data_IF_060326917680
#
_entry.id   IF_060326917680
#
_cell.length_a   1.000
_cell.length_b   1.000
_cell.length_c   1.000
_cell.angle_alpha   90.00
_cell.angle_beta   90.00
_cell.angle_gamma   90.00
#
_symmetry.space_group_name_H-M   'P 1'
#
loop_
_entity.id
_entity.type
_entity.pdbx_description
1 polymer ?
#
# COMPACT_ATOMS: atom_id res chain seq x y z
N UNK A 1 3.73 -51.06 -44.69
CA UNK A 1 2.89 -50.28 -44.12
C UNK A 1 2.43 -50.12 -42.39
N UNK A 2 2.89 -49.12 -41.83
CA UNK A 2 3.18 -48.66 -40.87
C UNK A 2 2.29 -47.55 -40.10
N UNK A 3 0.82 -48.20 -39.67
CA UNK A 3 0.42 -47.02 -39.06
C UNK A 3 0.54 -45.95 -38.06
N UNK A 4 0.60 -44.90 -37.71
CA UNK A 4 0.83 -43.80 -36.82
C UNK A 4 -0.23 -43.48 -36.00
N UNK A 5 0.08 -44.15 -34.94
CA UNK A 5 -1.07 -43.31 -33.92
C UNK A 5 -0.65 -41.85 -33.89
N UNK A 6 -2.04 -41.14 -34.00
CA UNK A 6 -1.69 -39.91 -33.26
C UNK A 6 -2.22 -39.48 -31.41
N UNK A 7 -2.14 -38.45 -31.67
CA UNK A 7 -2.22 -38.51 -29.61
C UNK A 7 -3.18 -37.79 -29.60
N UNK A 8 -3.46 -38.86 -28.66
CA UNK A 8 -4.79 -38.91 -27.45
C UNK A 8 -5.17 -37.44 -27.07
N UNK A 9 -6.49 -36.64 -27.32
CA UNK A 9 -6.70 -35.47 -26.75
C UNK A 9 -7.30 -35.88 -25.19
N UNK A 10 -7.04 -34.48 -24.39
CA UNK A 10 -6.66 -34.72 -23.15
C UNK A 10 -8.03 -35.00 -22.50
N UNK A 11 -8.43 -35.66 -21.68
CA UNK A 11 -9.34 -36.24 -20.83
C UNK A 11 -10.44 -34.89 -20.24
N UNK A 12 -11.23 -34.82 -20.49
CA UNK A 12 -12.17 -34.02 -20.28
C UNK A 12 -12.11 -34.01 -18.44
N UNK A 13 -12.31 -32.33 -18.25
CA UNK A 13 -12.23 -32.08 -16.93
C UNK A 13 -13.38 -32.74 -16.04
N UNK A 14 -12.91 -33.14 -14.73
CA UNK A 14 -14.85 -33.32 -14.00
C UNK A 14 -15.81 -32.58 -13.98
N UNK A 15 -16.96 -32.95 -13.85
CA UNK A 15 -17.86 -31.78 -13.79
C UNK A 15 -18.18 -30.67 -12.73
N UNK A 16 -17.41 -30.13 -12.30
CA UNK A 16 -17.81 -29.84 -11.32
C UNK A 16 -18.93 -28.65 -11.22
N UNK A 17 -19.87 -29.38 -10.43
CA UNK A 17 -21.12 -29.04 -10.14
C UNK A 17 -20.92 -27.87 -9.20
N UNK A 18 -21.52 -26.83 -9.44
CA UNK A 18 -21.70 -25.44 -8.30
C UNK A 18 -22.28 -26.02 -6.92
N UNK A 19 -21.10 -25.88 -6.25
CA UNK A 19 -22.14 -26.42 -4.73
C UNK A 19 -22.70 -25.47 -4.37
N UNK A 20 -23.84 -26.00 -3.99
CA UNK A 20 -25.13 -25.45 -3.49
C UNK A 20 -25.02 -23.76 -2.27
N UNK A 21 -24.49 -22.48 -3.31
CA UNK A 21 -24.07 -21.58 -1.93
C UNK A 21 -25.02 -21.75 -1.06
N UNK A 22 -24.81 -21.16 0.36
CA UNK A 22 -25.40 -21.02 1.17
C UNK A 22 -27.03 -20.52 0.80
N UNK A 23 -28.03 -21.61 1.60
CA UNK A 23 -29.39 -21.36 1.06
C UNK A 23 -29.29 -19.57 1.64
N UNK A 24 -30.71 -19.41 0.57
CA UNK A 24 -30.80 -17.81 0.54
C UNK A 24 -31.67 -17.65 1.76
N UNK A 25 -31.18 -17.25 2.73
CA UNK A 25 -31.87 -17.27 4.05
C UNK A 25 -32.65 -15.78 3.50
N UNK A 26 -33.77 -15.72 3.67
CA UNK A 26 -34.69 -14.67 3.41
C UNK A 26 -34.40 -13.78 3.59
N UNK A 27 -33.02 -12.29 3.33
CA UNK A 27 -33.08 -11.27 3.08
C UNK A 27 -34.04 -10.57 3.51
N UNK A 28 -34.15 -9.76 4.58
CA UNK A 28 -35.00 -9.32 4.91
C UNK A 28 -35.54 -8.19 3.76
N UNK A 29 -36.21 -8.20 2.98
CA UNK A 29 -36.65 -7.33 1.89
C UNK A 29 -36.38 -5.75 2.59
N UNK A 30 -35.47 -5.24 1.64
CA UNK A 30 -35.04 -4.07 1.94
C UNK A 30 -36.28 -3.00 1.82
N UNK A 31 -36.67 -2.85 2.90
CA UNK A 31 -38.06 -2.34 2.58
C UNK A 31 -37.14 -0.74 2.02
N UNK A 32 -37.91 -0.46 0.72
CA UNK A 32 -37.72 0.43 -0.35
C UNK A 32 -38.29 1.60 0.43
N UNK A 33 -37.64 2.12 1.32
CA UNK A 33 -37.74 3.18 1.90
C UNK A 33 -37.50 4.10 1.07
N UNK A 34 -38.27 5.22 0.07
CA UNK A 34 -38.56 5.94 -0.89
C UNK A 34 -37.50 7.18 -0.66
N UNK A 35 -36.24 6.88 0.34
CA UNK A 35 -34.99 7.96 -0.08
C UNK A 35 -34.67 7.70 -1.52
N UNK A 36 -34.64 8.76 -2.41
CA UNK A 36 -33.75 8.50 -3.45
C UNK A 36 -32.40 8.73 -2.52
N UNK A 37 -31.58 7.88 -3.55
CA UNK A 37 -30.23 7.87 -2.83
C UNK A 37 -29.42 9.35 -3.51
N UNK A 38 -28.90 10.14 -2.27
CA UNK A 38 -28.22 11.36 -2.66
C UNK A 38 -27.49 10.95 -3.99
N UNK A 39 -27.32 12.23 -4.83
CA UNK A 39 -26.87 11.77 -6.40
C UNK A 39 -24.94 11.68 -6.42
N UNK A 40 -24.37 10.68 -6.65
CA UNK A 40 -23.19 10.29 -7.02
C UNK A 40 -22.19 11.68 -6.88
N UNK A 41 -21.53 11.86 -6.07
CA UNK A 41 -20.61 13.20 -6.05
C UNK A 41 -19.91 13.47 -7.37
N UNK A 42 -19.83 14.06 -8.34
CA UNK A 42 -18.97 14.58 -9.48
C UNK A 42 -17.48 15.05 -8.68
N UNK A 43 -16.54 14.10 -8.82
CA UNK A 43 -14.99 14.47 -8.61
C UNK A 43 -14.46 15.56 -9.40
N UNK A 44 -13.64 16.20 -9.07
CA UNK A 44 -12.77 17.33 -9.88
C UNK A 44 -11.53 16.52 -10.13
N UNK A 45 -11.07 15.59 -9.30
CA UNK A 45 -9.80 14.95 -9.32
C UNK A 45 -9.65 12.95 -9.27
N UNK A 46 -9.62 12.03 -9.78
CA UNK A 46 -9.67 10.97 -9.42
C UNK A 46 -9.22 10.51 -8.41
N UNK A 47 -8.55 11.52 -7.56
CA UNK A 47 -7.97 11.44 -6.08
C UNK A 47 -9.01 11.39 -5.12
N UNK A 48 -9.64 12.24 -5.38
CA UNK A 48 -10.99 11.92 -4.11
C UNK A 48 -12.06 11.00 -4.73
N UNK A 49 -12.20 10.35 -5.89
CA UNK A 49 -13.72 9.08 -5.89
C UNK A 49 -12.72 8.13 -5.14
N UNK A 50 -11.13 7.78 -5.53
CA UNK A 50 -10.48 6.85 -5.07
C UNK A 50 -10.03 6.57 -3.53
N UNK A 51 -10.53 7.76 -2.70
CA UNK A 51 -10.68 7.77 -1.35
C UNK A 51 -11.64 7.14 -0.62
N UNK A 52 -12.58 6.29 -1.55
CA UNK A 52 -13.89 6.23 -0.86
C UNK A 52 -13.88 4.94 -1.12
N UNK A 53 -13.45 4.37 0.06
CA UNK A 53 -13.87 2.68 -0.17
C UNK A 53 -15.12 2.04 -0.60
N UNK A 54 -15.62 0.93 -0.93
CA UNK A 54 -16.64 0.35 -1.05
C UNK A 54 -16.60 -0.50 0.31
N UNK A 55 -17.53 -0.46 1.10
CA UNK A 55 -17.85 -0.46 2.40
C UNK A 55 -18.86 -1.99 2.40
N UNK A 56 -18.16 -3.21 2.44
CA UNK A 56 -18.73 -4.59 2.26
C UNK A 56 -19.08 -5.43 3.57
N UNK A 57 -20.22 -6.20 3.58
CA UNK A 57 -20.45 -6.77 4.81
C UNK A 57 -20.26 -8.22 4.44
N UNK A 58 -19.36 -8.68 4.95
CA UNK A 58 -18.74 -10.47 4.23
C UNK A 58 -19.60 -11.85 4.88
N UNK A 59 -19.93 -11.21 6.80
CA UNK A 59 -20.59 -12.19 7.32
C UNK A 59 -20.94 -11.44 8.16
N UNK A 60 -21.80 -11.98 8.87
CA UNK A 60 -21.83 -11.17 10.12
C UNK A 60 -21.38 -9.85 11.05
N UNK A 61 -20.15 -10.01 11.55
CA UNK A 61 -19.43 -8.98 12.12
C UNK A 61 -18.19 -8.59 11.57
N UNK A 62 -17.95 -8.89 10.45
CA UNK A 62 -16.82 -8.89 9.53
C UNK A 62 -17.64 -7.79 8.05
N UNK A 63 -16.73 -6.60 8.20
CA UNK A 63 -17.05 -5.40 6.99
C UNK A 63 -15.65 -5.39 6.68
N UNK A 64 -15.44 -5.42 5.24
CA UNK A 64 -14.02 -5.10 4.25
C UNK A 64 -14.75 -3.69 4.01
N UNK A 65 -13.44 -2.47 3.95
CA UNK A 65 -13.14 -1.36 3.53
C UNK A 65 -12.52 -1.77 2.31
N UNK A 66 -13.09 -2.15 1.05
CA UNK A 66 -12.32 -2.35 -0.30
C UNK A 66 -12.44 -1.01 -1.35
N UNK A 67 -10.46 -0.64 -1.44
CA UNK A 67 -9.70 -0.14 -2.18
C UNK A 67 -9.46 -0.51 -3.45
N UNK A 68 -9.42 0.79 -4.45
CA UNK A 68 -8.50 0.43 -5.31
C UNK A 68 -6.98 0.70 -5.55
N UNK A 69 -6.72 1.58 -4.55
CA UNK A 69 -5.17 1.96 -3.58
C UNK A 69 -5.36 3.12 -2.68
N UNK A 70 -5.59 2.28 -1.31
CA UNK A 70 -5.51 2.87 -0.03
C UNK A 70 -4.34 4.16 0.05
N UNK A 71 -3.40 3.81 -0.70
CA UNK A 71 -2.41 4.47 -0.42
C UNK A 71 -2.21 5.67 -0.81
N UNK A 72 -3.57 6.31 -1.26
CA UNK A 72 -3.76 7.56 -1.65
C UNK A 72 -3.82 8.41 -0.47
N UNK A 73 -4.59 7.96 0.25
CA UNK A 73 -4.35 8.80 1.88
C UNK A 73 -3.18 9.06 2.76
N UNK A 74 -2.46 8.26 2.57
CA UNK A 74 -0.68 8.64 2.76
C UNK A 74 -0.43 9.26 2.00
N UNK A 75 -0.03 9.23 0.62
CA UNK A 75 0.44 10.04 -0.41
C UNK A 75 0.01 11.58 -0.48
N UNK A 76 -1.79 11.71 -0.59
CA UNK A 76 -2.40 12.99 -0.41
C UNK A 76 -2.51 13.74 0.80
N UNK A 77 -2.09 12.78 1.82
CA UNK A 77 -2.40 13.62 2.92
C UNK A 77 -0.84 14.03 3.12
N UNK A 78 0.14 13.68 3.16
CA UNK A 78 1.76 14.01 3.10
C UNK A 78 2.05 15.23 2.45
N UNK A 79 1.49 15.25 1.15
CA UNK A 79 1.70 15.92 0.13
C UNK A 79 0.91 17.60 0.60
N UNK A 80 -0.62 17.64 0.72
CA UNK A 80 -1.52 18.19 1.21
C UNK A 80 -0.81 19.06 2.17
N UNK A 81 -0.28 18.29 3.26
CA UNK A 81 0.45 18.50 4.52
C UNK A 81 1.82 19.26 4.14
N UNK A 82 2.98 19.14 3.20
CA UNK A 82 3.72 19.70 3.28
C UNK A 82 3.53 20.92 2.45
N UNK A 83 2.52 20.77 1.49
CA UNK A 83 2.66 22.35 0.92
C UNK A 83 2.04 23.02 1.87
N UNK A 84 0.77 22.74 2.43
CA UNK A 84 0.25 23.89 3.92
C UNK A 84 1.27 24.21 4.83
N UNK A 85 2.47 23.55 5.07
CA UNK A 85 3.76 24.02 5.82
C UNK A 85 4.72 24.58 4.72
N UNK A 86 4.81 24.64 3.94
CA UNK A 86 5.26 25.82 3.37
C UNK A 86 6.67 24.69 2.80
N UNK A 87 7.04 23.79 3.03
CA UNK A 87 7.90 22.24 2.88
C UNK A 87 8.20 22.13 1.43
N UNK A 88 7.12 22.30 0.52
CA UNK A 88 7.42 22.01 -0.79
C UNK A 88 6.97 23.19 -1.54
N UNK A 89 6.64 23.58 -2.75
CA UNK A 89 6.13 24.76 -3.47
C UNK A 89 5.70 23.72 -4.42
N UNK A 90 4.85 24.29 -5.43
CA UNK A 90 4.56 24.02 -6.97
C UNK A 90 5.34 24.22 -7.63
N UNK A 91 5.27 22.94 -8.38
CA UNK A 91 6.61 22.41 -9.48
C UNK A 91 7.89 21.99 -8.91
N UNK A 92 8.14 21.59 -7.55
CA UNK A 92 9.08 20.89 -7.11
C UNK A 92 8.79 19.42 -7.23
N UNK A 93 9.73 18.67 -7.12
CA UNK A 93 9.83 17.02 -7.52
C UNK A 93 10.33 16.73 -6.01
N UNK A 94 8.73 16.05 -5.94
CA UNK A 94 9.16 14.44 -4.90
C UNK A 94 9.63 13.58 -5.32
N UNK A 95 10.83 12.55 -4.40
CA UNK A 95 11.33 11.76 -4.52
C UNK A 95 10.99 10.70 -3.54
N UNK A 96 10.72 9.50 -3.54
CA UNK A 96 11.14 8.20 -2.95
C UNK A 96 11.01 6.83 -3.58
N UNK A 97 11.36 6.07 -2.75
CA UNK A 97 11.45 4.62 -3.25
C UNK A 97 10.29 3.89 -3.22
N UNK A 98 9.61 3.24 -4.09
CA UNK A 98 8.48 2.55 -4.22
C UNK A 98 8.42 1.66 -5.56
N UNK A 99 7.93 -0.09 -5.70
CA UNK A 99 7.14 -0.41 -6.64
C UNK A 99 6.02 -1.21 -6.23
N UNK A 100 5.25 -0.71 -5.69
CA UNK A 100 3.95 -0.57 -5.34
C UNK A 100 3.10 0.57 -5.41
N UNK A 101 1.82 0.49 -5.13
CA UNK A 101 0.54 1.10 -5.25
C UNK A 101 0.67 2.91 -4.29
N UNK A 102 1.80 2.80 -3.41
CA UNK A 102 2.31 3.92 -3.30
C UNK A 102 2.96 4.88 -3.89
N UNK A 103 3.74 4.25 -5.56
CA UNK A 103 4.57 5.21 -6.31
C UNK A 103 3.43 5.59 -7.08
N UNK A 104 2.16 4.74 -7.50
CA UNK A 104 1.02 5.36 -8.09
C UNK A 104 0.22 6.24 -7.12
N UNK A 105 0.02 6.33 -5.85
CA UNK A 105 -0.70 7.43 -5.12
C UNK A 105 -0.21 8.96 -5.21
N UNK A 106 1.83 8.24 -4.97
CA UNK A 106 2.65 9.56 -4.95
C UNK A 106 2.37 10.38 -6.54
N UNK A 107 2.39 9.62 -7.86
CA UNK A 107 2.69 10.26 -8.95
C UNK A 107 0.62 11.34 -8.86
N UNK A 108 -0.19 10.07 -8.57
CA UNK A 108 -1.52 10.92 -8.26
C UNK A 108 -1.46 12.47 -7.63
N UNK A 109 -0.97 11.92 -6.50
CA UNK A 109 -0.93 13.01 -5.46
C UNK A 109 -0.14 14.35 -6.12
N UNK A 110 1.30 14.03 -6.59
CA UNK A 110 1.56 15.21 -8.08
C UNK A 110 1.17 16.17 -8.82
N UNK A 111 0.55 15.20 -9.97
CA UNK A 111 -0.50 15.50 -10.62
C UNK A 111 -1.58 16.36 -10.22
N UNK A 112 -2.45 16.13 -9.06
CA UNK A 112 -3.05 17.30 -8.31
C UNK A 112 -2.58 18.07 -7.74
N UNK A 113 -1.43 18.48 -7.98
CA UNK A 113 -0.87 19.52 -6.91
C UNK A 113 -0.01 20.03 -7.81
N UNK A 114 0.33 19.49 -9.23
CA UNK A 114 1.38 20.58 -9.81
C UNK A 114 2.81 20.58 -9.56
N UNK A 115 2.87 19.01 -9.15
CA UNK A 115 4.29 18.73 -8.19
C UNK A 115 5.19 17.76 -9.39
N UNK A 116 6.08 17.29 -9.50
CA UNK A 116 7.07 16.71 -9.96
C UNK A 116 7.00 15.45 -9.35
N UNK A 117 7.23 14.13 -9.88
CA UNK A 117 7.15 12.97 -9.44
C UNK A 117 8.30 11.85 -10.14
N UNK A 118 9.15 11.95 -9.16
CA UNK A 118 10.67 10.65 -9.37
C UNK A 118 10.25 9.80 -8.59
N UNK A 119 10.64 8.36 -9.03
CA UNK A 119 9.80 7.44 -8.34
C UNK A 119 11.37 6.28 -8.36
N UNK A 120 11.78 5.87 -7.09
CA UNK A 120 12.94 5.18 -7.28
C UNK A 120 12.38 3.79 -7.67
N UNK A 121 12.21 2.96 -8.22
CA UNK A 121 11.21 1.17 -8.51
C UNK A 121 12.22 0.28 -8.71
N UNK A 122 11.98 -1.09 -8.41
CA UNK A 122 12.72 -2.20 -9.11
C UNK A 122 12.20 -2.39 -10.25
N UNK A 123 12.90 -3.39 -11.08
CA UNK A 123 12.66 -3.61 -12.46
C UNK A 123 11.65 -4.72 -12.13
N UNK A 124 10.87 -5.32 -11.04
CA UNK A 124 9.70 -5.78 -11.42
C UNK A 124 8.96 -5.45 -10.88
N UNK A 125 8.66 -3.84 -11.06
CA UNK A 125 7.31 -3.32 -11.45
C UNK A 125 6.85 -3.85 -12.65
N UNK A 126 5.28 -4.06 -12.72
CA UNK A 126 4.33 -4.38 -13.78
C UNK A 126 4.79 -3.41 -14.77
N UNK A 127 4.37 -3.75 -16.19
CA UNK A 127 4.23 -2.92 -17.02
C UNK A 127 3.22 -1.79 -16.99
N UNK A 128 2.03 -2.30 -16.45
CA UNK A 128 0.62 -1.35 -16.56
C UNK A 128 1.12 -0.60 -15.45
N UNK A 129 1.63 -0.61 -14.16
CA UNK A 129 1.95 0.26 -13.08
C UNK A 129 2.93 0.73 -13.36
N UNK A 130 3.90 0.88 -14.58
CA UNK A 130 4.98 1.66 -15.22
C UNK A 130 4.57 2.40 -15.96
N UNK A 131 3.65 2.07 -16.86
CA UNK A 131 3.16 2.94 -17.87
C UNK A 131 2.28 4.13 -16.97
N UNK A 132 1.42 3.76 -16.33
CA UNK A 132 0.58 4.76 -15.51
C UNK A 132 1.54 6.06 -14.65
N UNK A 133 2.69 5.28 -14.35
CA UNK A 133 3.26 6.41 -13.81
C UNK A 133 4.03 6.94 -14.94
N UNK A 134 4.77 6.72 -16.05
CA UNK A 134 5.18 7.25 -17.20
C UNK A 134 4.29 8.52 -17.71
N UNK A 135 2.89 7.79 -18.06
CA UNK A 135 1.43 8.82 -18.12
C UNK A 135 1.15 9.60 -17.66
N UNK A 136 1.49 9.83 -16.43
CA UNK A 136 1.33 10.95 -15.10
C UNK A 136 2.41 11.63 -15.37
N UNK A 137 3.34 11.65 -15.80
CA UNK A 137 4.74 12.54 -15.65
C UNK A 137 5.75 12.20 -14.44
N UNK A 138 5.49 11.02 -14.27
CA UNK A 138 6.45 10.58 -13.09
C UNK A 138 7.70 10.39 -13.85
N UNK A 139 9.04 10.27 -13.71
CA UNK A 139 10.14 9.94 -14.23
C UNK A 139 10.39 9.06 -13.22
N UNK A 140 10.69 7.19 -13.51
CA UNK A 140 11.10 5.93 -12.97
C UNK A 140 12.54 5.99 -12.65
N UNK A 141 13.18 5.68 -12.37
CA UNK A 141 14.62 5.17 -12.11
C UNK A 141 14.58 3.79 -11.50
N UNK A 142 14.52 3.19 -12.33
CA UNK A 142 14.35 1.26 -12.49
C UNK A 142 15.84 0.80 -11.89
N UNK A 143 15.78 0.11 -11.03
CA UNK A 143 16.81 -0.60 -10.10
C UNK A 143 17.16 -1.34 -10.56
N UNK A 144 18.15 -2.66 -10.81
CA UNK A 144 18.12 -3.63 -11.10
C UNK A 144 18.50 -4.75 -9.87
N UNK A 145 17.29 -5.84 -10.15
CA UNK A 145 17.37 -7.11 -9.04
C UNK A 145 18.69 -7.07 -8.57
N UNK A 146 18.93 -6.78 -7.09
CA UNK A 146 19.83 -7.58 -6.57
C UNK A 146 19.88 -9.26 -5.90
N UNK A 147 20.90 -9.66 -4.89
CA UNK A 147 20.78 -11.24 -4.97
C UNK A 147 19.76 -11.16 -3.81
N UNK A 148 18.65 -10.17 -2.71
CA UNK A 148 17.97 -9.98 -1.78
C UNK A 148 17.23 -8.72 -2.18
N UNK A 149 15.62 -9.07 -1.40
CA UNK A 149 14.65 -7.89 -1.49
C UNK A 149 15.49 -7.25 -0.59
N UNK A 150 16.03 -7.39 0.42
CA UNK A 150 16.86 -6.79 1.35
C UNK A 150 18.02 -5.80 0.71
N UNK A 151 18.41 -6.24 0.36
CA UNK A 151 19.79 -5.82 -0.58
C UNK A 151 18.67 -4.66 -1.65
N UNK A 152 17.77 -5.03 -2.48
CA UNK A 152 17.08 -4.33 -3.18
C UNK A 152 16.26 -2.89 -2.98
N UNK A 153 16.11 -3.03 -1.54
CA UNK A 153 15.32 -2.19 -1.11
C UNK A 153 16.62 -1.00 -0.49
N UNK A 154 17.73 -1.53 0.19
CA UNK A 154 18.33 -0.75 0.30
C UNK A 154 19.22 -0.06 -0.80
N UNK A 155 19.69 -0.85 -1.98
CA UNK A 155 20.05 0.25 -3.44
C UNK A 155 19.23 0.94 -3.43
N UNK A 156 18.20 0.89 -3.36
CA UNK A 156 16.56 1.89 -3.65
C UNK A 156 16.94 3.32 -2.81
N UNK A 157 17.35 3.12 -1.33
CA UNK A 157 17.38 4.14 -0.55
C UNK A 157 18.64 4.65 -1.30
N UNK A 158 19.55 4.08 -1.18
CA UNK A 158 20.91 4.50 -1.79
C UNK A 158 20.58 5.44 -2.94
N UNK A 159 20.05 4.85 -3.86
CA UNK A 159 20.05 5.71 -4.84
C UNK A 159 19.38 6.97 -4.98
N UNK A 160 18.08 6.98 -3.70
CA UNK A 160 17.75 8.54 -3.44
C UNK A 160 18.69 9.25 -2.42
N UNK A 161 19.30 8.81 -1.99
CA UNK A 161 20.49 9.80 -1.34
C UNK A 161 21.13 10.42 -2.21
N UNK A 162 21.91 9.46 -3.23
CA UNK A 162 22.27 10.18 -4.02
C UNK A 162 21.99 10.86 -5.11
N UNK A 163 20.39 10.76 -5.17
CA UNK A 163 19.71 11.80 -6.19
C UNK A 163 19.39 13.39 -4.91
N UNK A 164 19.30 12.97 -4.14
CA UNK A 164 19.07 14.21 -3.40
C UNK A 164 20.25 15.12 -3.01
N UNK A 165 21.86 14.45 -2.89
CA UNK A 165 22.94 14.87 -3.08
C UNK A 165 23.23 15.52 -4.10
N UNK A 166 22.88 15.03 -5.45
CA UNK A 166 22.92 15.87 -6.69
C UNK A 166 22.23 17.20 -7.23
N UNK A 167 20.86 16.93 -6.49
CA UNK A 167 19.58 17.28 -6.75
C UNK A 167 19.34 17.74 -5.34
N UNK A 168 19.62 18.89 -4.98
CA UNK A 168 19.13 19.38 -3.16
C UNK A 168 17.98 20.15 -3.44
N UNK A 169 17.37 20.91 -4.68
CA UNK A 169 16.01 21.31 -4.91
C UNK A 169 14.91 20.28 -4.46
N UNK A 170 15.13 18.86 -4.67
CA UNK A 170 14.52 17.80 -4.60
C UNK A 170 13.96 17.13 -2.73
N UNK A 171 12.59 16.94 -2.90
CA UNK A 171 12.11 16.55 -1.90
C UNK A 171 11.90 15.45 -1.45
N UNK A 172 12.51 14.18 -0.27
CA UNK A 172 12.56 13.03 0.08
C UNK A 172 11.13 13.02 0.37
N UNK A 173 10.50 11.84 -0.36
CA UNK A 173 8.89 11.58 1.01
C UNK A 173 9.10 11.09 2.19
N UNK A 174 9.88 9.98 1.99
CA UNK A 174 10.90 9.34 3.06
C UNK A 174 9.34 8.26 3.93
N UNK A 175 8.55 7.69 2.95
CA UNK A 175 7.34 6.79 3.32
C UNK A 175 7.94 5.67 4.35
N UNK A 176 8.94 5.38 4.39
CA UNK A 176 9.31 4.35 5.35
C UNK A 176 9.50 5.37 6.79
N UNK A 177 10.10 6.25 7.21
CA UNK A 177 10.34 6.48 8.42
C UNK A 177 9.39 8.13 8.57
N UNK A 178 9.18 8.78 7.54
CA UNK A 178 7.76 10.07 7.90
C UNK A 178 6.69 9.86 8.38
N UNK A 179 6.69 10.14 9.73
CA UNK A 179 5.07 10.39 10.21
C UNK A 179 4.05 10.95 9.72
N UNK A 180 4.36 12.01 8.96
CA UNK A 180 3.73 12.73 8.07
C UNK A 180 2.63 11.42 6.86
N UNK A 181 2.96 10.22 6.24
CA UNK A 181 2.21 9.38 6.08
C UNK A 181 1.21 8.81 6.82
N UNK A 182 1.14 9.42 8.13
CA UNK A 182 -0.38 8.60 8.74
C UNK A 182 -1.62 9.79 8.80
N UNK A 183 -1.10 11.16 8.47
CA UNK A 183 -1.89 12.12 8.70
C UNK A 183 -2.81 11.93 8.25
N UNK A 184 -3.22 11.46 6.37
CA UNK A 184 -4.25 11.19 5.63
C UNK A 184 -4.87 10.56 6.11
N UNK A 185 -4.71 9.47 6.93
CA UNK A 185 -5.94 8.06 7.60
C UNK A 185 -6.66 9.13 8.59
N UNK A 186 -6.67 10.08 8.86
CA UNK A 186 -7.80 11.46 9.66
C UNK A 186 -9.23 11.05 9.13
N UNK A 187 -8.58 11.70 7.70
CA UNK A 187 -9.74 11.47 6.86
C UNK A 187 -10.96 10.00 6.72
N UNK A 188 -9.99 9.26 6.47
CA UNK A 188 -10.60 7.70 6.64
C UNK A 188 -11.13 7.55 7.68
N UNK A 189 -10.76 8.09 9.01
CA UNK A 189 -11.38 7.63 10.12
C UNK A 189 -12.25 8.12 10.63
N UNK A 190 -13.16 9.49 10.00
CA UNK A 190 -13.86 10.35 9.53
C UNK A 190 -15.04 9.52 9.25
N UNK A 191 -14.56 9.28 7.81
CA UNK A 191 -15.90 8.52 7.48
C UNK A 191 -16.23 7.33 7.75
N UNK A 192 -15.27 6.33 8.82
CA UNK A 192 -15.54 5.37 9.12
C UNK A 192 -16.11 5.32 10.33
N UNK A 193 -16.35 6.75 10.77
CA UNK A 193 -17.75 6.73 12.09
C UNK A 193 -18.69 7.23 12.05
N UNK A 194 -18.47 7.93 11.09
CA UNK A 194 -20.02 8.02 9.85
C UNK A 194 -20.78 7.37 9.35
N UNK A 195 -20.06 5.95 9.31
CA UNK A 195 -20.47 5.13 8.01
C UNK A 195 -20.78 3.79 8.42
N UNK A 196 -19.89 3.20 10.34
CA UNK A 196 -20.26 2.13 10.66
C UNK A 196 -20.79 2.27 12.07
N UNK A 197 -21.86 1.36 12.71
CA UNK A 197 -22.24 1.36 14.26
C UNK A 197 -21.14 2.19 15.49
N UNK A 198 -21.68 2.68 15.81
CA UNK A 198 -21.17 2.87 17.43
C UNK A 198 -20.31 1.68 17.70
N UNK A 199 -19.84 1.62 18.91
CA UNK A 199 -18.87 0.66 19.92
C UNK A 199 -17.74 0.29 19.04
N UNK A 200 -16.99 -0.95 19.96
CA UNK A 200 -15.84 -0.97 19.97
C UNK A 200 -15.81 -1.76 18.43
N UNK A 201 -14.55 -1.61 17.85
CA UNK A 201 -13.92 -2.10 16.28
C UNK A 201 -12.82 -2.58 16.51
N UNK A 202 -12.91 -3.97 16.19
CA UNK A 202 -11.30 -4.68 15.47
C UNK A 202 -10.82 -3.98 14.43
N UNK A 203 -9.49 -3.64 13.87
CA UNK A 203 -8.96 -2.91 12.21
C UNK A 203 -8.21 -4.00 11.88
N UNK A 204 -8.59 -4.82 10.90
CA UNK A 204 -7.23 -5.79 10.70
C UNK A 204 -7.15 -5.74 9.45
N UNK A 205 -5.80 -5.31 9.38
CA UNK A 205 -4.87 -4.76 7.87
C UNK A 205 -3.42 -5.47 8.09
N UNK A 206 -2.91 -5.46 6.60
CA UNK A 206 -1.56 -5.78 6.43
C UNK A 206 -0.85 -4.71 7.04
N UNK A 207 0.64 -4.95 7.49
CA UNK A 207 1.75 -3.92 7.58
C UNK A 207 2.84 -4.09 7.08
N UNK A 208 3.10 -3.25 6.11
CA UNK A 208 4.14 -2.33 4.86
C UNK A 208 4.66 -1.69 5.84
N UNK A 209 4.40 -0.41 5.55
CA UNK A 209 5.28 1.00 6.41
C UNK A 209 4.65 1.07 8.01
N UNK A 210 3.28 0.69 8.00
CA UNK A 210 2.76 0.56 9.29
C UNK A 210 1.65 2.23 8.78
N UNK A 211 1.78 3.03 7.90
CA UNK A 211 1.01 4.38 8.08
C UNK A 211 -0.51 4.05 7.88
N UNK A 212 -1.03 2.83 6.82
CA UNK A 212 -2.77 2.71 7.53
C UNK A 212 -3.11 2.39 8.71
N UNK A 213 -2.56 0.94 8.78
CA UNK A 213 -3.03 0.43 9.87
C UNK A 213 -2.93 1.05 11.24
N UNK A 214 -1.60 2.63 11.67
CA UNK A 214 -1.44 2.90 12.67
C UNK A 214 -1.65 4.19 13.06
N UNK A 215 -2.13 4.78 11.64
CA UNK A 215 -2.60 6.01 11.15
C UNK A 215 -3.96 6.13 11.38
N UNK A 216 -4.82 4.79 10.94
CA UNK A 216 -5.96 4.96 10.94
C UNK A 216 -6.45 4.37 12.21
N UNK A 217 -5.96 3.68 13.09
CA UNK A 217 -5.94 2.98 14.56
C UNK A 217 -5.69 4.16 15.71
N UNK A 218 -4.79 4.69 15.24
CA UNK A 218 -4.42 6.27 16.09
C UNK A 218 -5.70 7.27 16.09
N UNK A 219 -6.33 7.79 14.51
CA UNK A 219 -7.12 8.34 14.79
C UNK A 219 -8.79 8.21 15.11
N UNK A 220 -8.78 6.84 14.89
CA UNK A 220 -10.18 5.83 15.73
C UNK A 220 -10.15 6.27 16.98
N UNK A 221 -8.59 6.22 17.73
CA UNK A 221 -8.54 6.44 19.07
C UNK A 221 -8.63 7.29 19.71
N UNK A 222 -8.13 8.72 19.33
CA UNK A 222 -8.16 9.92 19.07
C UNK A 222 -9.58 10.52 19.07
N UNK A 223 -10.39 9.71 18.68
CA UNK A 223 -11.88 10.43 18.73
C UNK A 223 -13.10 9.23 19.13
N UNK A 224 -12.20 8.85 20.25
CA UNK A 224 -13.00 8.43 21.48
C UNK A 224 -13.34 6.56 20.99
N UNK A 225 -13.12 6.15 20.13
CA UNK A 225 -13.75 4.99 19.54
C UNK A 225 -12.55 3.69 20.30
N UNK A 226 -13.08 2.72 20.25
CA UNK A 226 -12.15 1.68 21.40
C UNK A 226 -11.98 0.94 20.25
N UNK A 227 -10.19 1.10 19.98
CA UNK A 227 -10.01 -0.10 18.77
C UNK A 227 -9.14 -0.90 19.15
N UNK A 228 -9.16 -2.25 18.88
CA UNK A 228 -8.42 -3.46 18.55
C UNK A 228 -7.41 -3.54 17.15
N UNK A 229 -6.26 -3.18 17.47
CA UNK A 229 -5.43 -3.20 16.26
C UNK A 229 -4.37 -4.87 15.75
N UNK A 230 -5.31 -5.07 14.57
CA UNK A 230 -4.43 -6.78 14.21
C UNK A 230 -3.94 -6.63 13.14
N UNK A 231 -2.91 -6.93 13.34
CA UNK A 231 -1.39 -6.41 12.10
C UNK A 231 -1.28 -7.64 11.37
N UNK A 232 -1.50 -8.29 10.29
CA UNK A 232 -0.84 -8.93 9.00
C UNK A 232 0.56 -9.10 8.65
N UNK A 233 1.14 -9.98 9.14
CA UNK A 233 2.54 -10.05 8.37
C UNK A 233 3.35 -11.82 7.78
N UNK A 234 3.64 -11.23 6.35
CA UNK A 234 4.60 -12.27 5.81
C UNK A 234 5.29 -13.18 7.06
N UNK A 235 5.87 -14.48 6.88
CA UNK A 235 6.89 -14.88 7.47
C UNK A 235 8.23 -14.35 6.15
N UNK A 236 9.34 -14.26 6.94
CA UNK A 236 10.58 -13.33 6.35
C UNK A 236 10.41 -12.33 6.21
N UNK A 237 9.97 -11.42 7.48
CA UNK A 237 9.73 -9.85 7.36
C UNK A 237 10.58 -9.41 9.13
N UNK A 238 11.33 -8.68 8.67
CA UNK A 238 11.61 -7.67 9.72
C UNK A 238 10.66 -7.42 11.07
N UNK A 239 9.82 -6.72 10.43
CA UNK A 239 8.94 -6.09 10.84
C UNK A 239 8.70 -6.16 12.38
N UNK A 240 8.00 -7.26 12.15
CA UNK A 240 7.76 -8.17 13.47
C UNK A 240 8.43 -9.43 13.75
N UNK A 241 9.93 -9.25 13.70
CA UNK A 241 10.78 -10.46 14.27
C UNK A 241 10.77 -12.01 13.76
N UNK A 242 10.35 -11.76 12.10
CA UNK A 242 9.90 -13.17 11.60
C UNK A 242 11.32 -13.48 10.41
N UNK A 243 12.01 -12.61 10.66
CA UNK A 243 13.34 -12.70 9.36
C UNK A 243 14.20 -13.71 9.25
N UNK A 244 14.26 -14.81 10.21
CA UNK A 244 14.79 -16.13 10.28
C UNK A 244 14.04 -17.23 9.23
N UNK A 245 12.93 -16.84 8.66
CA UNK A 245 11.96 -17.37 8.09
C UNK A 245 11.99 -17.44 6.81
N UNK A 246 12.44 -18.48 5.83
CA UNK A 246 11.89 -18.56 4.67
C UNK A 246 10.84 -18.39 4.24
N UNK A 247 9.51 -17.69 3.17
CA UNK A 247 8.89 -18.06 2.51
C UNK A 247 9.35 -18.16 0.57
N UNK A 248 9.52 -19.11 0.19
CA UNK A 248 10.13 -18.65 -1.31
C UNK A 248 9.23 -18.06 -2.13
N UNK A 249 7.78 -18.33 -1.95
CA UNK A 249 6.63 -17.55 -2.78
C UNK A 249 5.94 -15.96 -2.28
N UNK A 250 6.94 -15.73 -1.32
CA UNK A 250 5.98 -14.52 -0.35
C UNK A 250 6.67 -12.92 -1.46
N UNK A 251 5.24 -12.61 -1.31
CA UNK A 251 5.19 -11.07 -1.97
C UNK A 251 5.39 -9.78 -1.00
N UNK A 252 6.68 -9.42 -0.73
CA UNK A 252 6.35 -8.47 -0.24
C UNK A 252 6.12 -7.29 -0.80
N UNK A 253 5.65 -7.03 -0.95
CA UNK A 253 4.68 -6.05 -1.62
C UNK A 253 3.63 -5.19 -0.42
N UNK A 254 3.97 -4.14 -0.38
CA UNK A 254 2.67 -3.66 0.52
C UNK A 254 2.36 -4.57 1.97
N UNK A 255 2.98 -5.48 2.18
CA UNK A 255 3.06 -6.35 3.24
C UNK A 255 3.93 -6.67 3.76
N UNK A 256 4.77 -6.69 5.16
CA UNK A 256 6.17 -6.93 5.73
C UNK A 256 7.27 -6.06 5.43
N UNK A 257 8.75 -6.14 5.28
CA UNK A 257 9.56 -5.63 4.89
C UNK A 257 10.86 -6.55 5.38
N UNK A 258 11.98 -5.95 4.55
CA UNK A 258 13.32 -7.09 4.75
C UNK A 258 14.30 -5.88 5.38
N UNK A 259 13.76 -4.88 5.28
CA UNK A 259 14.32 -3.80 6.28
C UNK A 259 13.78 -2.75 7.07
N UNK A 260 14.17 -2.38 8.05
CA UNK A 260 13.84 -1.67 9.58
C UNK A 260 12.52 -0.07 8.79
N UNK A 261 11.17 -0.37 8.89
CA UNK A 261 10.68 0.98 8.85
C UNK A 261 10.12 1.93 10.32
N UNK A 262 10.84 2.62 10.08
CA UNK A 262 10.42 3.93 11.35
C UNK A 262 9.16 4.39 11.76
N UNK A 263 8.22 4.23 10.18
CA UNK A 263 6.75 5.03 10.34
C UNK A 263 6.20 3.79 11.19
N UNK A 264 6.78 2.57 11.27
CA UNK A 264 5.61 1.19 11.96
C UNK A 264 5.71 1.57 13.53
N UNK A 265 4.67 2.02 13.91
CA UNK A 265 4.30 2.15 15.81
C UNK A 265 4.23 0.99 15.88
N UNK A 266 4.36 0.21 16.28
CA UNK A 266 4.73 -1.16 17.18
C UNK A 266 3.84 -1.11 18.35
N UNK A 267 3.87 -0.13 18.98
CA UNK A 267 3.00 -0.21 20.90
C UNK A 267 1.62 0.03 19.93
N UNK A 268 1.23 0.22 18.97
CA UNK A 268 -0.41 0.76 18.67
C UNK A 268 -1.04 -0.61 18.22
N UNK A 269 -0.17 -2.05 17.79
CA UNK A 269 -0.62 -2.97 17.71
C UNK A 269 -1.25 -3.68 19.14
N UNK A 270 -2.14 -4.51 19.13
CA UNK A 270 -2.85 -5.09 20.22
C UNK A 270 -2.63 -6.92 19.82
N UNK A 271 -2.50 -7.10 18.48
CA UNK A 271 -2.20 -8.17 18.09
C UNK A 271 -1.89 -8.81 16.36
N UNK A 272 -0.94 -9.86 16.19
CA UNK A 272 -0.12 -9.95 15.30
C UNK A 272 -0.28 -11.29 14.92
N UNK A 273 -0.40 -11.37 13.46
CA UNK A 273 -0.75 -12.72 12.64
C UNK A 273 0.72 -12.53 11.56
N UNK A 274 0.80 -14.33 11.62
CA UNK A 274 1.94 -14.41 10.66
C UNK A 274 1.59 -15.29 9.78
N UNK A 275 1.51 -14.99 8.66
CA UNK A 275 0.75 -16.41 7.35
C UNK A 275 1.76 -16.26 6.52
N UNK A 276 2.01 -17.96 5.60
CA UNK A 276 2.79 -17.58 4.43
C UNK A 276 1.61 -17.60 3.29
N UNK A 277 2.35 -17.42 2.13
CA UNK A 277 2.15 -16.87 1.07
C UNK A 277 0.75 -18.26 0.31
N UNK A 278 0.59 -19.44 1.11
CA UNK A 278 -0.65 -19.84 0.64
C UNK A 278 -1.94 -20.23 1.31
N UNK A 279 -1.61 -19.29 2.23
CA UNK A 279 -2.84 -19.31 3.66
C UNK A 279 -3.23 -17.58 3.14
N UNK A 280 -2.32 -16.78 2.98
CA UNK A 280 -2.87 -15.40 1.75
C UNK A 280 -3.67 -15.92 0.86
N UNK A 281 -2.83 -16.47 -0.39
CA UNK A 281 -3.74 -16.98 -1.50
C UNK A 281 -4.87 -17.58 -0.87
N UNK A 282 -4.84 -18.34 -0.07
CA UNK A 282 -6.41 -19.36 0.26
C UNK A 282 -7.42 -18.24 0.66
N UNK A 283 -7.28 -17.02 1.59
CA UNK A 283 -7.83 -15.88 2.04
C UNK A 283 -8.07 -14.72 0.55
N UNK A 284 -7.16 -15.20 -0.07
CA UNK A 284 -7.88 -14.22 -1.68
C UNK A 284 -8.60 -14.68 -2.36
N UNK A 285 -8.50 -15.81 -2.62
CA UNK A 285 -9.58 -17.35 -4.16
C UNK A 285 -10.71 -17.21 -2.77
N UNK A 286 -10.53 -17.11 -1.59
CA UNK A 286 -11.75 -17.17 -0.79
C UNK A 286 -12.33 -16.44 -1.03
N UNK A 287 -11.89 -14.92 -0.55
CA UNK A 287 -12.69 -14.11 -0.52
C UNK A 287 -13.74 -13.46 -2.59
N UNK A 288 -13.01 -14.18 -3.27
CA UNK A 288 -13.63 -14.03 -4.66
C UNK A 288 -14.84 -15.14 -4.82
N UNK A 289 -14.28 -16.08 -4.70
CA UNK A 289 -15.29 -17.65 -4.82
C UNK A 289 -16.18 -17.15 -3.95
N UNK A 290 -16.75 -16.55 -2.25
CA UNK A 290 -17.79 -16.56 -1.78
C UNK A 290 -18.23 -15.40 -1.68
N UNK A 291 -17.53 -14.50 -1.98
CA UNK A 291 -17.91 -13.05 -2.28
C UNK A 291 -18.37 -11.77 -3.21
N UNK A 292 -17.51 -12.75 -4.09
CA UNK A 292 -16.95 -11.76 -5.52
C UNK A 292 -16.35 -10.51 -5.95
N UNK A 293 -15.52 -11.07 -4.75
CA UNK A 293 -14.86 -9.75 -4.11
C UNK A 293 -13.61 -9.85 -4.97
N UNK A 294 -12.38 -8.84 -6.05
CA UNK A 294 -11.85 -9.68 -6.37
C UNK A 294 -10.59 -8.73 -5.76
N UNK A 295 -9.91 -8.87 -4.98
CA UNK A 295 -9.22 -7.78 -4.19
C UNK A 295 -7.80 -8.53 -3.38
N UNK A 296 -6.67 -7.87 -3.54
CA UNK A 296 -5.65 -7.99 -3.49
C UNK A 296 -4.47 -8.96 -2.39
N UNK A 297 -3.64 -9.99 -2.45
CA UNK A 297 -2.85 -10.55 -1.95
C UNK A 297 -3.14 -10.47 0.16
N UNK A 298 -2.64 -8.94 0.59
CA UNK A 298 -2.88 -8.74 1.20
C UNK A 298 -4.22 -8.81 2.45
N UNK A 299 -5.27 -8.65 1.13
CA UNK A 299 -6.41 -8.48 2.23
C UNK A 299 -6.53 -10.00 1.79
N UNK A 300 -6.72 -10.64 1.11
CA UNK A 300 -6.72 -11.93 1.30
C UNK A 300 -6.36 -12.88 2.29
N UNK A 301 -5.11 -12.34 2.92
CA UNK A 301 -4.47 -12.93 4.44
C UNK A 301 -5.12 -11.78 5.61
N UNK A 302 -5.27 -10.70 5.75
CA UNK A 302 -6.27 -9.86 6.66
C UNK A 302 -7.95 -10.84 6.84
N UNK A 303 -8.29 -10.90 5.51
CA UNK A 303 -9.49 -11.97 5.13
C UNK A 303 -9.97 -12.92 6.26
N UNK A 304 -8.95 -13.82 6.26
CA UNK A 304 -8.28 -14.82 6.78
C UNK A 304 -8.32 -14.75 8.24
N UNK A 305 -7.50 -13.76 8.89
CA UNK A 305 -6.93 -13.45 10.24
C UNK A 305 -8.30 -12.92 10.90
N UNK A 306 -9.48 -12.28 10.19
CA UNK A 306 -10.54 -11.34 10.19
C UNK A 306 -11.72 -12.41 11.12
N UNK A 307 -11.77 -13.42 9.71
CA UNK A 307 -12.64 -14.52 9.94
C UNK A 307 -12.26 -15.08 11.70
N UNK A 308 -10.72 -15.70 11.83
CA UNK A 308 -10.86 -16.03 13.12
C UNK A 308 -11.16 -15.52 14.16
N UNK A 309 -10.57 -13.90 14.14
CA UNK A 309 -10.87 -12.92 15.36
C UNK A 309 -11.97 -12.58 15.64
N UNK A 310 -13.21 -13.00 14.30
CA UNK A 310 -14.35 -13.09 14.90
C UNK A 310 -15.48 -13.69 15.62
N UNK A 311 -14.12 -15.14 15.28
CA UNK A 311 -15.12 -16.10 15.91
C UNK A 311 -14.36 -16.32 16.94
N UNK A 312 -13.70 -15.40 17.73
CA UNK A 312 -12.86 -15.61 18.73
C UNK A 312 -13.87 -14.42 19.72
N UNK A 313 -14.79 -13.23 19.05
CA UNK A 313 -14.86 -12.10 19.63
C UNK A 313 -16.56 -11.50 19.21
N UNK A 314 -17.47 -12.40 19.24
CA UNK A 314 -18.82 -12.50 18.68
C UNK A 314 -19.48 -10.96 18.99
N UNK A 315 -19.89 -10.23 18.28
CA UNK A 315 -20.45 -9.03 18.68
C UNK A 315 -19.50 -8.11 18.54
N UNK A 316 -18.16 -8.12 18.28
CA UNK A 316 -17.48 -7.17 17.77
C UNK A 316 -17.53 -6.78 16.18
N UNK A 317 -17.63 -5.48 15.94
CA UNK A 317 -17.55 -5.71 14.68
C UNK A 317 -16.08 -5.57 14.08
N UNK A 318 -15.62 -5.88 13.04
CA UNK A 318 -14.04 -6.62 12.41
C UNK A 318 -14.19 -5.91 11.24
N UNK A 319 -13.36 -4.81 10.91
CA UNK A 319 -12.44 -4.18 9.70
C UNK A 319 -11.59 -4.36 8.64
N UNK A 320 -11.93 -5.43 7.95
CA UNK A 320 -10.40 -5.98 7.14
C UNK A 320 -10.49 -4.97 6.29
N UNK A 321 -9.01 -3.92 6.12
CA UNK A 321 -8.77 -3.14 5.60
C UNK A 321 -8.09 -4.02 4.18
N UNK A 322 -8.71 -3.08 3.05
CA UNK A 322 -8.38 -3.89 1.35
C UNK A 322 -7.63 -2.71 0.85
N UNK A 323 -6.63 -3.22 0.87
CA UNK A 323 -5.83 -1.80 0.34
C UNK A 323 -5.70 -2.14 -1.09
N UNK A 324 -5.73 -2.96 -2.34
CA UNK A 324 -5.67 -2.83 -3.42
C UNK A 324 -6.68 -4.13 -4.25
N UNK A 325 -6.80 -3.84 -5.24
CA UNK A 325 -7.39 -5.06 -6.25
C UNK A 325 -6.75 -6.22 -6.55
N UNK A 326 -7.25 -7.21 -7.10
CA UNK A 326 -6.54 -8.08 -7.33
C UNK A 326 -5.73 -8.05 -8.29
N UNK A 327 -5.95 -7.45 -9.87
CA UNK A 327 -5.21 -7.17 -11.02
C UNK A 327 -3.52 -7.44 -11.11
N UNK A 328 -2.84 -7.06 -9.75
CA UNK A 328 -1.62 -7.54 -9.66
C UNK A 328 -1.33 -8.42 -9.47
N UNK A 329 -1.94 -9.45 -9.05
CA UNK A 329 -1.81 -10.82 -8.57
C UNK A 329 -2.46 -11.68 -9.60
N UNK A 330 -2.88 -11.40 -10.53
CA UNK A 330 -4.28 -12.34 -11.30
C UNK A 330 -3.02 -13.38 -12.04
N UNK A 331 -1.63 -13.57 -12.33
CA UNK A 331 -1.15 -14.45 -12.66
C UNK A 331 -0.50 -15.33 -11.62
N UNK A 332 -0.06 -14.81 -10.51
CA UNK A 332 0.56 -15.55 -8.97
C UNK A 332 -0.31 -15.78 -8.26
N UNK A 333 -1.56 -15.45 -8.07
CA UNK A 333 -2.34 -16.20 -7.41
C UNK A 333 -3.51 -16.72 -7.90
N UNK A 334 -4.75 -15.75 -8.58
CA UNK A 334 -5.51 -16.22 -9.21
C UNK A 334 -5.58 -17.37 -10.59
N UNK A 335 -4.53 -17.03 -11.51
CA UNK A 335 -4.31 -18.14 -11.98
C UNK A 335 -4.07 -19.37 -11.61
N UNK A 336 -3.36 -20.08 -10.02
CA UNK A 336 -3.35 -20.68 -9.82
C UNK A 336 -4.01 -21.30 -8.35
N UNK A 337 -5.39 -20.59 -8.82
CA UNK A 337 -7.05 -20.72 -7.74
C UNK A 337 -6.86 -22.27 -7.39
N UNK A 338 -6.63 -23.20 -8.48
CA UNK A 338 -6.67 -24.89 -8.11
C UNK A 338 -6.04 -25.21 -6.92
N UNK A 339 -4.47 -24.43 -6.74
CA UNK A 339 -3.73 -24.90 -5.67
C UNK A 339 -4.07 -23.88 -4.05
N UNK A 340 -5.37 -23.44 -4.15
CA UNK A 340 -5.54 -22.51 -3.11
C UNK A 340 -5.83 -23.90 -2.00
N UNK A 341 -5.96 -23.42 -0.76
CA UNK A 341 -6.40 -24.19 0.34
C UNK A 341 -7.53 -23.42 0.62
N UNK A 342 -8.07 -24.97 0.73
CA UNK A 342 -10.03 -24.39 1.62
C UNK A 342 -9.71 -23.43 2.73
N UNK A 343 -10.34 -22.19 3.29
CA UNK A 343 -9.99 -21.37 4.29
C UNK A 343 -10.93 -22.07 5.65
N UNK A 344 -11.97 -22.89 5.16
CA UNK A 344 -12.81 -23.46 6.27
C UNK A 344 -11.94 -24.28 7.37
N UNK A 345 -10.99 -25.12 6.96
CA UNK A 345 -10.00 -25.56 8.31
C UNK A 345 -9.10 -24.80 8.60
N UNK A 346 -8.56 -24.17 8.24
CA UNK A 346 -7.15 -23.09 8.51
C UNK A 346 -7.56 -22.41 10.16
N UNK A 347 -6.20 -22.18 10.73
CA UNK A 347 -6.25 -22.11 12.01
C UNK A 347 -4.67 -21.57 12.02
N UNK A 348 -4.45 -20.81 13.41
CA UNK A 348 -3.43 -19.93 13.06
C UNK A 348 -2.80 -20.91 14.69
N UNK A 349 -1.45 -21.03 14.68
CA UNK A 349 -0.96 -21.28 16.24
C UNK A 349 -0.94 -20.09 16.90
N UNK A 350 -1.17 -20.28 18.42
CA UNK A 350 -1.32 -19.06 19.24
C UNK A 350 0.04 -19.46 19.86
N UNK A 351 1.20 -18.12 20.16
CA UNK A 351 2.39 -18.23 20.83
C UNK A 351 2.18 -16.82 21.47
N UNK A 352 3.49 -17.42 22.55
CA UNK A 352 3.27 -16.55 23.88
C UNK A 352 4.67 -15.29 23.84
N UNK A 353 5.29 -15.77 22.87
CA UNK A 353 6.45 -14.81 22.21
C UNK A 353 6.93 -15.21 21.01
N UNK A 354 7.87 -14.24 20.11
CA UNK A 354 8.40 -14.46 18.63
C UNK A 354 9.39 -15.37 18.61
N UNK A 355 9.75 -16.23 19.74
CA UNK A 355 10.70 -17.00 19.95
C UNK A 355 9.77 -18.62 19.13
N UNK A 356 8.66 -18.35 19.34
CA UNK A 356 7.82 -19.66 19.01
C UNK A 356 6.67 -19.69 17.58
N UNK A 357 7.75 -18.51 17.01
CA UNK A 357 6.72 -18.18 15.44
C UNK A 357 7.41 -19.87 14.88
N UNK A 358 6.08 -20.32 14.20
CA UNK A 358 6.46 -21.38 13.50
C UNK A 358 4.61 -21.48 11.98
N UNK A 359 5.86 -21.28 10.60
CA UNK A 359 4.70 -21.89 9.43
C UNK A 359 4.08 -22.78 9.66
N UNK A 360 2.68 -22.79 8.98
CA UNK A 360 2.51 -21.65 8.22
C UNK A 360 1.20 -20.12 8.43
N UNK A 361 0.78 -20.19 9.98
CA UNK A 361 0.22 -19.46 10.53
C UNK A 361 0.13 -19.21 12.03
N UNK A 362 0.93 -18.19 12.20
CA UNK A 362 0.98 -17.85 13.55
C UNK A 362 0.35 -16.65 14.29
N UNK A 363 0.07 -16.65 15.46
CA UNK A 363 -0.85 -15.87 16.07
C UNK A 363 -0.32 -15.38 17.46
N UNK A 364 0.09 -13.80 17.93
CA UNK A 364 0.12 -13.41 19.38
C UNK A 364 -0.14 -12.30 19.56
N UNK A 365 -0.49 -12.20 20.81
CA UNK A 365 -1.02 -11.31 22.05
C UNK A 365 0.45 -9.73 21.79
N UNK A 366 0.32 -8.70 21.08
CA UNK A 366 1.45 -8.00 20.66
C UNK A 366 1.52 -7.08 22.22
N UNK A 367 -0.04 -7.04 22.32
CA UNK A 367 -0.18 -5.98 23.93
C UNK A 367 0.83 -4.65 23.68
N UNK A 368 1.16 -3.60 22.28
CA UNK A 368 2.10 -2.54 23.12
C UNK A 368 3.04 -2.56 23.30
N UNK A 369 3.94 -4.27 22.88
CA UNK A 369 5.35 -4.51 22.95
C UNK A 369 6.08 -3.34 21.74
N UNK A 370 7.12 -2.60 21.88
CA UNK A 370 7.95 -2.11 21.53
C UNK A 370 9.00 -2.83 20.19
N UNK A 371 9.49 -2.76 18.92
CA UNK A 371 9.91 -3.42 18.28
C UNK A 371 10.89 -4.33 18.64
N UNK A 372 10.89 -5.56 17.70
CA UNK A 372 11.91 -6.40 17.89
C UNK A 372 13.56 -6.31 17.61
N UNK A 373 14.02 -6.60 18.52
CA UNK A 373 15.83 -5.83 18.88
C UNK A 373 16.46 -6.15 17.25
N UNK A 374 16.04 -6.87 15.99
CA UNK A 374 16.11 -6.81 14.68
C UNK A 374 16.16 -5.35 14.25
N UNK A 375 14.84 -5.24 14.44
CA UNK A 375 14.19 -3.82 13.64
C UNK A 375 14.49 -2.79 14.62
N UNK A 376 15.05 -2.67 15.51
CA UNK A 376 15.85 -1.35 16.06
C UNK A 376 17.21 -1.30 15.74
N UNK A 377 17.83 -1.85 14.98
CA UNK A 377 18.98 -1.65 14.11
C UNK A 377 19.25 0.14 13.20
N UNK A 378 19.77 0.92 13.51
CA UNK A 378 20.79 2.14 13.06
C UNK A 378 20.41 3.16 12.26
N UNK A 379 19.60 4.12 12.92
CA UNK A 379 19.40 5.06 12.56
C UNK A 379 19.10 5.96 13.61
N UNK A 380 19.44 5.98 14.73
CA UNK A 380 20.13 6.48 15.75
C UNK A 380 21.29 7.92 15.58
N UNK A 381 21.96 7.39 15.07
CA UNK A 381 23.17 8.90 14.77
C UNK A 381 23.06 9.60 14.04
N UNK A 382 22.20 9.25 12.58
CA UNK A 382 21.86 10.23 11.38
C UNK A 382 20.69 11.15 11.81
N UNK A 383 19.70 11.16 12.33
CA UNK A 383 18.32 11.65 12.01
C UNK A 383 18.40 12.71 13.42
N UNK A 384 19.67 13.07 14.00
CA UNK A 384 19.22 14.14 15.27
C UNK A 384 20.02 14.79 14.92
N UNK A 385 21.31 14.83 13.84
CA UNK A 385 21.69 16.09 13.28
C UNK A 385 21.59 16.95 12.11
N UNK A 386 20.38 16.01 11.18
CA UNK A 386 19.71 17.16 10.29
C UNK A 386 18.47 17.82 10.28
N UNK A 387 18.18 17.78 12.07
CA UNK A 387 17.33 18.50 12.77
C UNK A 387 17.68 20.01 13.35
N UNK A 388 18.77 19.79 13.43
CA UNK A 388 19.70 21.14 14.12
C UNK A 388 20.62 21.80 13.22
N UNK A 389 20.53 21.90 11.44
CA UNK A 389 20.49 22.53 10.78
C UNK A 389 19.64 23.54 10.12
N UNK A 390 18.33 23.27 10.58
CA UNK A 390 17.01 24.18 9.77
C UNK A 390 16.54 25.35 11.23
N UNK A 391 17.67 25.47 12.05
CA UNK A 391 17.15 26.32 13.17
C UNK A 391 18.09 27.63 13.59
N UNK A 392 19.21 27.90 12.70
CA UNK A 392 20.22 28.64 12.77
C UNK A 392 19.90 29.91 11.47
N UNK A 393 18.94 30.53 10.82
CA UNK A 393 18.03 31.70 10.18
C UNK A 393 18.86 32.76 11.43
N UNK A 394 19.73 33.59 11.60
CA UNK A 394 19.94 34.86 12.13
C UNK A 394 19.08 35.95 10.97
N UNK A 395 18.37 36.89 11.93
CA UNK A 395 17.93 38.04 10.95
C UNK A 395 18.88 38.92 10.95
N UNK A 396 18.82 39.30 9.61
CA UNK A 396 19.58 40.56 9.38
C UNK A 396 18.87 41.33 8.96
N UNK A 397 18.54 42.85 9.21
CA UNK A 397 18.06 43.85 8.92
C UNK A 397 18.56 44.86 7.82
N UNK A 398 17.67 45.78 6.75
CA UNK A 398 18.28 45.57 6.10
C UNK A 398 18.97 47.35 6.21
N UNK A 399 20.22 47.42 5.33
CA UNK A 399 20.71 48.72 5.59
C UNK A 399 21.23 49.33 4.13
N UNK A 400 20.32 50.57 3.83
CA UNK A 400 20.33 51.46 2.83
C UNK A 400 21.88 51.74 2.67
N UNK A 401 22.13 51.59 1.39
CA UNK A 401 23.28 53.14 0.05
C UNK A 401 23.75 52.12 -1.19
N UNK A 402 23.21 53.58 -1.96
CA UNK A 402 23.76 54.28 -3.47
C UNK A 402 24.56 53.42 -4.45
N UNK A 403 24.57 53.23 -5.01
CA UNK A 403 24.73 53.61 -6.82
C UNK A 403 25.71 53.38 -7.19
N UNK A 404 25.63 53.44 -8.88
CA UNK A 404 26.37 53.52 -9.81
C UNK A 404 27.05 52.79 -11.14
N UNK A 405 26.36 52.16 -11.81
CA UNK A 405 27.20 52.72 -13.13
C UNK A 405 28.17 51.09 -13.80
N UNK A 406 27.74 51.06 -15.05
CA UNK A 406 28.23 50.17 -15.73
C UNK A 406 28.03 49.28 -16.98
N UNK A 407 27.97 49.96 -18.20
CA UNK A 407 27.79 49.41 -19.19
C UNK A 407 28.40 47.57 -19.43
N UNK A 408 27.96 46.79 -20.32
CA UNK A 408 28.27 45.80 -20.69
C UNK A 408 27.76 44.34 -21.75
N UNK A 409 27.48 45.25 -22.81
CA UNK A 409 26.88 43.62 -23.77
C UNK A 409 26.65 42.14 -23.60
N UNK A 410 25.49 42.19 -24.57
CA UNK A 410 25.55 40.55 -24.50
C UNK A 410 26.17 40.44 -25.70
N UNK A 411 26.02 38.43 -25.34
CA UNK A 411 26.32 38.36 -26.83
C UNK A 411 25.54 36.99 -27.03
N UNK A 412 24.71 36.69 -27.83
CA UNK A 412 23.79 36.35 -28.77
C UNK A 412 23.46 34.53 -28.50
N UNK A 413 22.24 34.29 -28.00
CA UNK A 413 22.07 32.33 -28.32
C UNK A 413 21.46 32.50 -29.10
N UNK A 414 22.30 31.09 -30.00
CA UNK A 414 21.90 30.58 -31.06
C UNK A 414 20.47 29.57 -31.08
N UNK A 415 19.12 29.85 -32.22
CA UNK A 415 18.25 29.57 -32.23
C UNK A 415 18.01 27.74 -31.92
N UNK A 416 17.37 27.34 -31.68
CA UNK A 416 17.18 25.92 -31.93
C UNK A 416 15.99 25.33 -32.95
N UNK A 417 16.18 24.58 -34.36
CA UNK A 417 15.07 24.59 -35.18
C UNK A 417 14.32 23.80 -34.83
N UNK A 418 13.04 23.55 -35.26
CA UNK A 418 11.85 22.99 -34.71
C UNK A 418 11.94 20.98 -35.32
N UNK A 419 11.87 20.50 -34.44
CA UNK A 419 12.19 18.90 -35.30
C UNK A 419 10.62 18.56 -35.35
N UNK A 420 10.63 18.66 -36.80
CA UNK A 420 9.41 17.41 -37.34
C UNK A 420 9.13 16.20 -36.82
N UNK A 421 7.69 15.90 -36.52
CA UNK A 421 7.61 14.47 -35.86
C UNK A 421 7.61 13.03 -37.11
N UNK A 422 8.04 12.08 -36.82
CA UNK A 422 8.02 10.91 -37.47
C UNK A 422 6.71 10.39 -37.70
N UNK A 423 6.04 9.28 -38.53
CA UNK A 423 4.67 9.14 -38.74
C UNK A 423 4.79 7.76 -38.08
N UNK A 424 3.64 7.41 -37.60
CA UNK A 424 3.92 6.38 -36.39
C UNK A 424 3.44 4.87 -37.47
N UNK A 425 3.91 3.57 -37.16
CA UNK A 425 4.05 2.86 -38.20
C UNK A 425 2.45 2.29 -37.95
N UNK A 426 2.04 2.30 -39.10
CA UNK A 426 0.56 1.68 -39.21
C UNK A 426 0.63 -0.47 -38.95
N UNK A 427 -0.65 -0.86 -38.42
CA UNK A 427 -0.71 -1.91 -37.76
C UNK A 427 -1.57 -2.71 -38.46
N UNK A 428 -1.12 -3.48 -39.30
CA UNK A 428 -2.06 -4.07 -40.49
C UNK A 428 -2.77 -5.59 -39.05
N UNK A 429 -4.11 -5.30 -39.37
CA UNK A 429 -5.30 -6.08 -38.69
C UNK A 429 -5.56 -7.13 -39.20
N UNK A 430 -4.85 -8.31 -39.34
CA UNK A 430 -5.20 -9.75 -39.95
C UNK A 430 -6.63 -10.13 -39.97
N UNK A 431 -7.06 -11.00 -40.27
CA UNK A 431 -8.59 -11.39 -40.35
C UNK A 431 -8.27 -12.31 -38.99
#
# INVERSE_FOLDING_TARGET
MRAGTGPRPPAAAPDARPRSGPALRDAPESRDSGLRAAPAPIHEHITDAVKAPDLIRLTGDVVLARFETMKVYAALGAVRSLLRRGRVAPGQTLVDSSSGIYALALAMACHRYGLRCRIVASTTVDAAMRAQLEILGATVDAMPPSRSLRLDQESRVRHVRRLLAERPDFHWMRQYHDGIHHEGYREFAELLTQALPEGPLTVVGAVGTGASTGGLARALRESGRPVRLVGIQPFGSVTFGSERFEDPEAIIAGIGSSIPFGNVRHELYDTVHWLDFRHAMAGAVGLLRDHAVFAGLSTGAAHLAAGWEAARDPGRLHLVLGADTGHRYAERVFARHSEALDPAGLRPRTIGSPAGLRPPWSVMEWAGRAAPRAARTTEGSGAAEEDKTAAGGTAVAPDARTSAGGDGADPESPALSPVTPSPAPTVELLP
#
